data_IF_461017215585
#
_entry.id   IF_461017215585
#
_cell.length_a   1.000
_cell.length_b   1.000
_cell.length_c   1.000
_cell.angle_alpha   90.00
_cell.angle_beta   90.00
_cell.angle_gamma   90.00
#
_symmetry.space_group_name_H-M   'P 1'
#
loop_
_entity.id
_entity.type
_entity.pdbx_description
1 polymer ?
#
# COMPACT_ATOMS: atom_id res chain seq x y z
N UNK A 1 43.78 41.99 15.02
CA UNK A 1 42.69 41.86 14.02
C UNK A 1 42.29 40.61 13.61
N UNK A 2 41.03 40.48 14.06
CA UNK A 2 40.15 39.29 13.01
C UNK A 2 38.56 39.73 12.81
N UNK A 3 38.51 39.99 11.79
CA UNK A 3 36.92 40.67 11.25
C UNK A 3 35.81 40.02 11.74
N UNK A 4 34.57 40.24 12.82
CA UNK A 4 33.33 39.72 12.92
C UNK A 4 32.64 39.75 11.25
N UNK A 5 31.66 39.10 11.34
CA UNK A 5 30.96 38.83 9.85
C UNK A 5 29.37 38.30 10.82
N UNK A 6 28.37 38.85 10.71
CA UNK A 6 27.15 38.51 10.73
C UNK A 6 26.54 37.96 9.64
N UNK A 7 25.74 36.84 9.88
CA UNK A 7 24.73 36.06 9.15
C UNK A 7 22.99 36.02 10.15
N UNK A 8 21.99 37.16 10.06
CA UNK A 8 21.04 36.45 10.27
C UNK A 8 20.13 35.40 9.87
N UNK A 9 19.80 34.21 10.81
CA UNK A 9 18.60 33.45 10.07
C UNK A 9 17.12 34.24 10.63
N UNK A 10 16.41 34.48 8.98
CA UNK A 10 15.02 34.67 9.54
C UNK A 10 14.32 33.40 9.39
N UNK A 11 13.76 32.70 10.33
CA UNK A 11 12.54 31.83 10.36
C UNK A 11 11.28 32.51 10.01
N UNK A 12 10.56 31.63 8.90
CA UNK A 12 9.03 32.36 8.40
C UNK A 12 8.06 31.29 9.27
N UNK A 13 7.86 32.05 10.04
CA UNK A 13 6.15 31.51 11.10
C UNK A 13 5.06 31.98 10.19
N UNK A 14 4.22 30.84 9.66
CA UNK A 14 3.12 31.62 8.60
C UNK A 14 1.96 31.43 10.05
N UNK A 15 1.83 32.41 10.40
CA UNK A 15 0.76 33.34 11.33
C UNK A 15 -0.97 33.44 10.19
N UNK A 16 -1.73 33.37 10.20
CA UNK A 16 -2.92 33.61 10.00
C UNK A 16 -3.68 34.64 10.31
N UNK A 17 -3.78 35.59 9.97
CA UNK A 17 -4.56 37.25 10.97
C UNK A 17 -6.31 37.14 10.31
N UNK A 18 -6.18 37.68 11.19
CA UNK A 18 -8.00 37.93 10.91
C UNK A 18 -7.95 39.72 10.85
N UNK A 19 -8.89 40.45 10.01
CA UNK A 19 -8.71 41.69 9.94
C UNK A 19 -10.38 41.50 9.55
N UNK A 20 -10.85 42.72 10.18
CA UNK A 20 -12.59 43.09 10.19
C UNK A 20 -12.62 44.26 9.20
N UNK A 21 -13.69 44.27 8.43
CA UNK A 21 -14.46 46.04 8.08
C UNK A 21 -13.75 46.84 7.52
N UNK A 22 -14.27 47.02 6.06
CA UNK A 22 -14.55 48.37 5.55
C UNK A 22 -13.86 49.51 5.31
N UNK A 23 -14.07 50.27 4.33
CA UNK A 23 -14.98 50.33 3.39
C UNK A 23 -15.08 50.64 1.76
N UNK A 24 -16.42 50.43 1.13
CA UNK A 24 -16.46 50.13 -0.68
C UNK A 24 -15.82 51.60 -1.36
N UNK A 25 -15.46 50.99 -2.36
CA UNK A 25 -15.72 51.60 -3.77
C UNK A 25 -15.58 50.69 -5.02
N UNK A 26 -16.85 50.53 -5.83
CA UNK A 26 -17.05 49.65 -7.06
C UNK A 26 -16.17 50.05 -8.46
N UNK A 27 -15.45 48.71 -9.02
CA UNK A 27 -15.31 48.76 -10.63
C UNK A 27 -14.43 47.29 -11.06
N UNK A 28 -15.61 46.86 -11.29
CA UNK A 28 -15.44 45.64 -12.60
C UNK A 28 -15.15 44.48 -12.16
N UNK A 29 -15.18 43.21 -13.21
CA UNK A 29 -14.94 41.60 -12.52
C UNK A 29 -13.80 41.23 -13.81
N UNK A 30 -12.28 41.55 -13.43
CA UNK A 30 -11.11 41.14 -14.41
C UNK A 30 -10.27 40.60 -12.81
N UNK A 31 -10.55 39.41 -11.94
CA UNK A 31 -9.02 39.26 -11.49
C UNK A 31 -9.52 37.75 -10.72
N UNK A 32 -10.32 36.75 -10.91
CA UNK A 32 -10.42 35.26 -10.85
C UNK A 32 -9.43 34.23 -11.02
N UNK A 33 -9.59 34.22 -12.83
CA UNK A 33 -8.88 33.65 -13.55
C UNK A 33 -7.37 33.36 -13.48
N UNK A 34 -6.53 34.46 -12.70
CA UNK A 34 -5.03 34.38 -12.62
C UNK A 34 -4.69 33.56 -11.62
N UNK A 35 -5.38 33.51 -10.74
CA UNK A 35 -4.81 32.91 -9.31
C UNK A 35 -5.00 31.10 -9.32
N UNK A 36 -6.42 30.80 -10.11
CA UNK A 36 -6.68 29.46 -10.25
C UNK A 36 -5.90 29.05 -11.18
N UNK A 37 -4.71 29.61 -12.74
CA UNK A 37 -4.77 29.62 -13.57
C UNK A 37 -3.19 28.84 -12.90
N UNK A 38 -2.73 29.76 -12.02
CA UNK A 38 -1.34 29.66 -11.56
C UNK A 38 -1.11 28.40 -10.08
N UNK A 39 -2.50 28.00 -10.04
CA UNK A 39 -2.60 27.00 -9.04
C UNK A 39 -2.51 25.84 -9.53
N UNK A 40 -3.13 25.28 -10.95
CA UNK A 40 -2.87 24.71 -12.36
C UNK A 40 -2.17 24.12 -12.70
N UNK A 41 -1.51 25.32 -12.87
CA UNK A 41 0.40 26.02 -13.18
C UNK A 41 0.88 25.25 -12.52
N UNK A 42 1.04 25.09 -11.50
CA UNK A 42 2.11 24.69 -10.13
C UNK A 42 1.86 23.49 -9.76
N UNK A 43 0.94 22.96 -10.06
CA UNK A 43 0.68 21.49 -9.58
C UNK A 43 0.66 20.92 -10.66
N UNK A 44 1.04 21.26 -11.88
CA UNK A 44 1.28 20.62 -13.60
C UNK A 44 3.14 20.81 -13.17
N UNK A 45 3.19 21.58 -13.20
CA UNK A 45 4.93 21.68 -12.98
C UNK A 45 5.39 20.85 -11.55
N UNK A 46 5.08 20.94 -10.42
CA UNK A 46 5.30 19.77 -9.35
C UNK A 46 5.13 18.49 -9.74
N UNK A 47 3.95 17.90 -10.29
CA UNK A 47 3.63 16.83 -11.10
C UNK A 47 4.83 16.33 -12.22
N UNK A 48 5.30 17.19 -12.94
CA UNK A 48 5.90 16.72 -14.22
C UNK A 48 7.39 17.03 -13.58
N UNK A 49 7.68 17.35 -12.38
CA UNK A 49 8.99 17.20 -11.30
C UNK A 49 9.00 15.81 -11.11
N UNK A 50 7.58 15.78 -10.44
CA UNK A 50 7.90 14.96 -9.50
C UNK A 50 7.94 13.07 -10.22
N UNK A 51 6.94 13.42 -11.53
CA UNK A 51 7.10 12.32 -12.67
C UNK A 51 8.93 12.15 -13.25
N UNK A 52 9.54 13.39 -13.20
CA UNK A 52 10.74 13.15 -14.21
C UNK A 52 11.60 12.55 -12.31
N UNK A 53 11.71 12.94 -11.51
CA UNK A 53 12.07 12.89 -10.34
C UNK A 53 11.95 10.94 -10.16
N UNK A 54 10.88 10.87 -10.03
CA UNK A 54 10.77 9.15 -9.69
C UNK A 54 10.28 8.30 -10.76
N UNK A 55 9.95 8.82 -12.28
CA UNK A 55 9.87 8.36 -13.30
C UNK A 55 11.08 7.81 -14.00
N UNK A 56 12.40 8.44 -14.13
CA UNK A 56 13.13 8.61 -14.53
C UNK A 56 13.89 7.16 -14.22
N UNK A 57 13.41 6.26 -13.25
CA UNK A 57 13.38 4.71 -12.70
C UNK A 57 13.07 4.33 -13.07
N UNK A 58 11.78 4.51 -14.40
CA UNK A 58 11.02 3.55 -15.10
C UNK A 58 12.02 2.82 -16.15
N UNK A 59 13.03 2.91 -16.41
CA UNK A 59 13.66 2.67 -17.76
C UNK A 59 14.78 1.16 -17.39
N UNK A 60 14.72 0.77 -15.94
CA UNK A 60 15.47 -0.20 -15.66
C UNK A 60 14.75 -0.96 -15.51
N UNK A 61 14.47 -2.12 -16.44
CA UNK A 61 13.91 -3.35 -16.39
C UNK A 61 14.75 -4.35 -15.24
N UNK A 62 14.34 -4.52 -14.43
CA UNK A 62 14.63 -5.52 -13.10
C UNK A 62 15.16 -7.18 -14.07
N UNK A 63 16.03 -7.14 -14.02
CA UNK A 63 16.80 -8.53 -14.30
C UNK A 63 16.24 -9.47 -13.27
N UNK A 64 15.74 -10.93 -13.92
CA UNK A 64 15.83 -11.82 -12.91
C UNK A 64 16.59 -13.15 -13.27
N UNK A 65 16.91 -13.75 -11.88
CA UNK A 65 17.44 -14.69 -12.37
C UNK A 65 16.62 -15.95 -12.60
N UNK A 66 17.47 -17.22 -13.18
CA UNK A 66 17.18 -18.05 -13.74
C UNK A 66 17.32 -19.50 -12.73
N UNK A 67 18.39 -19.20 -11.98
CA UNK A 67 18.54 -19.90 -10.96
C UNK A 67 17.78 -20.37 -9.50
N UNK A 68 17.31 -18.99 -9.16
CA UNK A 68 16.59 -18.62 -8.25
C UNK A 68 15.29 -18.84 -8.44
N UNK A 69 14.00 -19.50 -7.82
CA UNK A 69 12.84 -19.16 -7.68
C UNK A 69 12.41 -18.02 -7.83
N UNK A 70 11.04 -17.40 -8.13
CA UNK A 70 10.43 -16.15 -7.41
C UNK A 70 9.37 -16.29 -6.64
N UNK A 71 9.22 -16.27 -5.74
CA UNK A 71 8.16 -16.61 -4.70
C UNK A 71 7.36 -15.03 -4.45
N UNK A 72 6.01 -15.09 -4.87
CA UNK A 72 4.81 -14.00 -4.76
C UNK A 72 3.96 -14.34 -4.38
N UNK A 73 3.39 -13.85 -2.51
CA UNK A 73 1.97 -14.19 -2.47
C UNK A 73 2.29 -15.77 -2.01
N UNK A 74 2.60 -16.15 -1.56
CA UNK A 74 2.61 -17.77 -1.22
C UNK A 74 3.43 -18.92 -2.68
N UNK A 75 3.48 -18.50 -3.44
CA UNK A 75 3.21 -19.23 -4.45
C UNK A 75 5.11 -19.11 -5.49
N UNK A 76 5.47 -19.86 -5.49
CA UNK A 76 6.56 -20.26 -5.74
C UNK A 76 6.90 -20.51 -7.42
N UNK A 77 7.35 -19.81 -8.24
CA UNK A 77 7.95 -19.91 -9.40
C UNK A 77 9.14 -20.00 -10.26
N UNK A 78 9.69 -21.27 -11.21
CA UNK A 78 10.52 -21.55 -11.46
C UNK A 78 10.72 -20.61 -12.88
N UNK A 79 11.68 -19.53 -12.86
CA UNK A 79 11.86 -18.91 -14.15
C UNK A 79 12.32 -19.77 -15.56
N UNK A 80 13.23 -20.91 -14.86
CA UNK A 80 13.50 -21.58 -16.04
C UNK A 80 12.16 -22.18 -16.78
N UNK A 81 11.11 -22.88 -15.85
CA UNK A 81 10.12 -23.33 -16.91
C UNK A 81 9.46 -22.00 -17.36
N UNK A 82 8.74 -22.35 -18.40
CA UNK A 82 7.98 -21.28 -19.65
C UNK A 82 6.91 -21.37 -19.06
N UNK A 83 5.86 -22.79 -18.53
CA UNK A 83 4.65 -22.41 -17.85
C UNK A 83 4.55 -21.67 -16.28
N UNK A 84 5.89 -21.61 -15.77
CA UNK A 84 5.81 -21.27 -14.64
C UNK A 84 6.05 -19.53 -14.68
N UNK A 85 6.63 -19.40 -15.52
CA UNK A 85 7.14 -18.16 -16.31
C UNK A 85 6.06 -17.01 -16.55
N UNK A 86 5.13 -18.10 -17.37
CA UNK A 86 3.79 -17.18 -17.73
C UNK A 86 3.14 -17.19 -16.97
N UNK A 87 2.89 -18.06 -16.17
CA UNK A 87 1.99 -17.74 -14.78
C UNK A 87 2.77 -17.19 -13.82
N UNK A 88 3.36 -16.92 -13.43
CA UNK A 88 4.20 -16.00 -12.46
C UNK A 88 3.68 -14.37 -13.52
N UNK A 89 3.80 -14.50 -14.68
CA UNK A 89 3.61 -12.91 -15.41
C UNK A 89 2.32 -12.96 -15.08
N UNK A 90 1.64 -13.75 -15.33
CA UNK A 90 -0.08 -13.58 -15.57
C UNK A 90 -0.51 -13.20 -14.02
N UNK A 91 0.12 -13.93 -13.01
CA UNK A 91 -0.19 -13.67 -11.58
C UNK A 91 0.25 -12.26 -10.99
N UNK A 92 1.24 -11.88 -11.39
CA UNK A 92 2.01 -10.25 -11.16
C UNK A 92 0.97 -9.41 -11.66
N UNK A 93 0.95 -9.37 -12.73
CA UNK A 93 -0.14 -8.59 -13.42
C UNK A 93 -1.54 -8.77 -13.55
N UNK A 94 -1.90 -9.56 -12.95
CA UNK A 94 -3.30 -9.65 -12.22
C UNK A 94 -3.13 -8.66 -10.67
N UNK A 95 -2.38 -8.58 -9.97
CA UNK A 95 -2.45 -7.22 -9.09
C UNK A 95 -2.64 -5.68 -9.57
N UNK A 96 -3.53 -5.59 -8.27
CA UNK A 96 -3.86 -4.16 -8.51
C UNK A 96 -2.95 -3.33 -8.29
N UNK A 97 -2.71 -2.36 -9.24
CA UNK A 97 -1.40 -1.28 -9.43
C UNK A 97 -2.45 -0.16 -9.04
N UNK A 98 -1.98 0.07 -7.79
CA UNK A 98 -2.94 1.72 -7.61
C UNK A 98 -1.59 3.07 -7.13
N UNK A 99 -1.35 3.92 -8.13
CA UNK A 99 -0.60 4.87 -8.64
C UNK A 99 -1.08 6.30 -7.74
N UNK A 100 0.14 7.42 -8.11
CA UNK A 100 -0.42 8.39 -8.20
C UNK A 100 -1.33 9.12 -9.38
N UNK A 101 -2.58 10.16 -8.66
CA UNK A 101 -3.38 10.38 -9.81
C UNK A 101 -3.28 11.75 -10.10
N UNK A 102 -3.59 11.76 -11.24
CA UNK A 102 -3.73 13.96 -11.13
C UNK A 102 -5.42 14.11 -11.82
N UNK A 103 -5.65 14.99 -11.69
CA UNK A 103 -7.13 15.45 -12.10
C UNK A 103 -8.40 14.99 -11.80
N UNK A 104 -8.52 14.43 -10.53
CA UNK A 104 -10.03 14.31 -9.28
C UNK A 104 -10.37 15.43 -9.07
N UNK A 105 -11.32 15.33 -8.41
CA UNK A 105 -12.33 16.32 -7.39
C UNK A 105 -11.71 16.81 -6.52
N UNK A 106 -11.54 18.13 -6.23
CA UNK A 106 -10.99 18.39 -5.18
C UNK A 106 -11.20 17.71 -3.79
N UNK A 107 -9.90 17.71 -3.39
CA UNK A 107 -10.20 17.45 -1.75
C UNK A 107 -10.58 17.91 -0.93
N UNK A 108 -11.74 17.28 0.15
CA UNK A 108 -12.40 18.01 0.85
C UNK A 108 -11.18 19.01 2.22
N UNK A 109 -11.57 20.45 2.17
CA UNK A 109 -10.80 21.38 2.82
C UNK A 109 -9.19 21.71 2.54
N UNK A 110 -9.32 21.60 0.90
CA UNK A 110 -8.54 21.66 0.36
C UNK A 110 -8.18 21.57 -1.05
N UNK A 111 -7.14 23.00 -2.54
CA UNK A 111 -7.81 22.84 -3.56
C UNK A 111 -7.01 21.25 -3.85
N UNK A 112 -6.30 20.56 -3.28
CA UNK A 112 -5.88 19.33 -4.51
C UNK A 112 -6.27 18.76 -4.81
N UNK A 113 -5.74 18.34 -6.68
CA UNK A 113 -6.66 17.41 -7.54
C UNK A 113 -5.56 16.42 -7.67
N UNK A 114 -4.62 16.45 -7.10
CA UNK A 114 -3.07 15.26 -7.19
C UNK A 114 -2.56 14.81 -5.96
N UNK A 115 -2.81 13.22 -5.39
CA UNK A 115 -1.98 12.72 -4.49
C UNK A 115 -0.41 12.64 -4.31
N UNK A 116 -0.08 13.27 -5.90
CA UNK A 116 1.80 12.65 -5.98
C UNK A 116 2.45 13.73 -5.08
N UNK A 117 3.05 12.86 -4.37
CA UNK A 117 4.49 13.76 -3.49
C UNK A 117 3.82 13.30 -2.05
N UNK A 118 2.80 12.81 -1.84
CA UNK A 118 2.52 12.63 -0.52
C UNK A 118 1.44 11.35 -0.25
N UNK A 119 0.40 11.23 -1.41
CA UNK A 119 -0.13 9.74 -0.87
C UNK A 119 0.06 8.94 -1.05
N UNK A 120 1.76 8.61 -1.38
CA UNK A 120 2.14 6.86 -1.44
C UNK A 120 1.68 5.87 -0.68
N UNK A 121 1.82 5.99 0.91
CA UNK A 121 1.55 5.12 1.74
C UNK A 121 -0.05 5.04 1.51
N UNK A 122 -1.13 5.71 1.28
CA UNK A 122 -2.53 5.64 0.85
C UNK A 122 -2.81 4.51 -0.23
N UNK A 123 -1.70 4.91 -1.33
CA UNK A 123 -1.83 3.91 -2.60
C UNK A 123 -1.48 2.49 -2.58
N UNK A 124 -0.10 2.31 -1.39
CA UNK A 124 0.16 0.78 -0.94
C UNK A 124 -1.02 0.38 0.23
N UNK A 125 -1.72 0.84 0.89
CA UNK A 125 -2.65 0.38 1.38
C UNK A 125 -3.74 0.41 0.97
N UNK A 126 -4.31 0.62 -0.25
CA UNK A 126 -5.20 0.95 -0.98
C UNK A 126 -4.95 -1.25 -1.61
N UNK A 127 -3.38 -1.15 -2.28
CA UNK A 127 -3.11 -2.10 -3.03
C UNK A 127 -3.24 -3.22 -2.17
N UNK A 128 -3.00 -3.16 -0.39
CA UNK A 128 -2.98 -4.52 0.12
C UNK A 128 -4.58 -4.40 0.40
N UNK A 129 -5.30 -4.06 0.47
CA UNK A 129 -6.71 -3.90 0.48
C UNK A 129 -7.14 -5.09 -0.55
N UNK A 130 -6.88 -4.27 -1.95
CA UNK A 130 -6.93 -4.48 -2.83
C UNK A 130 -6.85 -6.24 -2.80
N UNK A 131 -5.65 -6.53 -2.75
CA UNK A 131 -5.15 -8.37 -2.77
C UNK A 131 -6.39 -8.67 -2.04
N UNK A 132 -6.33 -8.23 -0.56
CA UNK A 132 -7.36 -9.62 0.35
C UNK A 132 -8.35 -9.24 -0.12
N UNK A 133 -9.20 -8.17 -0.94
CA UNK A 133 -10.62 -7.97 -1.91
C UNK A 133 -10.57 -8.99 -2.86
N UNK A 134 -9.84 -9.16 -3.63
CA UNK A 134 -9.33 -10.12 -4.70
C UNK A 134 -9.54 -11.77 -4.92
N UNK A 135 -8.43 -12.05 -3.52
CA UNK A 135 -9.03 -13.06 -2.76
C UNK A 135 -10.04 -13.84 -2.30
N UNK A 136 -11.15 -12.72 -1.67
CA UNK A 136 -12.05 -12.61 -0.67
C UNK A 136 -13.27 -12.70 -1.91
N UNK A 137 -13.55 -12.35 -3.06
CA UNK A 137 -14.13 -12.36 -4.15
C UNK A 137 -14.02 -12.77 -5.17
N UNK A 138 -12.98 -12.60 -5.46
CA UNK A 138 -12.47 -13.70 -7.16
C UNK A 138 -11.53 -14.66 -6.69
N UNK A 139 -11.63 -15.79 -5.87
CA UNK A 139 -10.55 -17.08 -4.82
C UNK A 139 -10.00 -17.30 -6.87
N UNK A 140 -8.60 -17.32 -6.66
CA UNK A 140 -8.10 -18.09 -8.27
C UNK A 140 -8.11 -17.28 -9.32
N UNK A 141 -8.90 -16.33 -8.97
CA UNK A 141 -9.07 -15.04 -10.40
C UNK A 141 -7.45 -15.20 -11.01
N UNK A 142 -7.01 -14.72 -12.48
CA UNK A 142 -5.89 -13.84 -13.19
C UNK A 142 -6.38 -13.51 -14.19
N UNK A 143 -5.92 -12.13 -14.15
CA UNK A 143 -6.33 -11.72 -15.63
C UNK A 143 -5.65 -12.28 -16.64
N UNK A 144 -6.66 -12.42 -18.07
CA UNK A 144 -6.75 -13.24 -19.09
C UNK A 144 -5.98 -12.21 -20.06
N UNK A 145 -4.65 -12.18 -20.08
CA UNK A 145 -3.94 -11.35 -20.84
C UNK A 145 -3.60 -12.14 -22.38
N UNK A 146 -4.52 -11.76 -23.25
CA UNK A 146 -4.15 -12.37 -24.86
C UNK A 146 -2.64 -12.23 -25.31
N UNK A 147 -1.98 -13.09 -25.51
CA UNK A 147 -0.92 -13.27 -26.03
C UNK A 147 -0.14 -12.86 -27.38
N UNK A 148 -1.03 -11.61 -27.62
CA UNK A 148 0.03 -11.07 -29.03
C UNK A 148 0.26 -9.87 -28.95
N UNK A 149 0.61 -9.23 -27.64
CA UNK A 149 1.25 -7.67 -27.67
C UNK A 149 2.64 -7.84 -27.17
N UNK A 150 2.62 -8.95 -25.81
CA UNK A 150 3.67 -8.42 -25.16
C UNK A 150 5.35 -9.33 -25.40
N UNK A 151 5.70 -8.55 -26.26
CA UNK A 151 7.62 -8.39 -26.51
C UNK A 151 8.01 -8.86 -25.51
N UNK A 152 9.26 -9.62 -24.73
CA UNK A 152 9.60 -10.53 -23.81
C UNK A 152 10.16 -9.35 -22.76
N UNK A 153 9.77 -9.18 -21.72
CA UNK A 153 9.79 -7.80 -21.33
C UNK A 153 10.85 -7.94 -19.75
N UNK A 154 10.89 -9.56 -19.77
CA UNK A 154 11.90 -9.81 -18.41
C UNK A 154 13.19 -9.78 -19.44
N UNK A 155 13.64 -9.73 -18.63
CA UNK A 155 15.94 -9.35 -19.62
C UNK A 155 16.05 -10.70 -18.68
N UNK A 156 15.68 -11.34 -19.00
CA UNK A 156 16.69 -13.06 -18.46
C UNK A 156 17.75 -12.67 -18.57
N UNK A 157 18.99 -13.25 -18.10
CA UNK A 157 20.27 -13.13 -18.76
C UNK A 157 20.65 -14.47 -19.65
N UNK A 158 20.81 -14.40 -21.04
CA UNK A 158 21.20 -14.81 -22.43
C UNK A 158 22.74 -14.90 -22.25
N UNK A 159 22.94 -16.40 -22.84
CA UNK A 159 24.03 -16.24 -23.94
C UNK A 159 23.34 -16.19 -24.80
N UNK A 160 24.40 -16.51 -25.84
CA UNK A 160 24.34 -15.96 -27.19
C UNK A 160 23.29 -17.51 -28.18
N UNK A 161 22.63 -17.79 -28.82
CA UNK A 161 22.05 -18.28 -30.05
C UNK A 161 21.21 -17.98 -30.40
N UNK A 162 21.58 -18.54 -32.13
CA UNK A 162 20.72 -17.71 -33.54
C UNK A 162 19.61 -18.37 -33.25
N UNK A 163 18.16 -18.24 -33.87
CA UNK A 163 17.77 -18.46 -35.18
C UNK A 163 16.08 -18.16 -35.18
N UNK A 164 15.72 -18.06 -36.73
CA UNK A 164 14.45 -17.12 -36.86
C UNK A 164 13.74 -18.35 -37.54
N UNK A 165 12.28 -18.17 -37.48
CA UNK A 165 11.85 -18.94 -38.61
C UNK A 165 9.75 -17.56 -38.76
N UNK A 166 9.27 -17.10 -39.69
CA UNK A 166 8.47 -16.36 -39.62
C UNK A 166 6.99 -17.55 -40.18
N UNK A 167 6.17 -17.12 -39.41
CA UNK A 167 4.74 -17.70 -40.00
C UNK A 167 3.54 -16.76 -40.07
N UNK A 168 2.55 -16.66 -41.37
CA UNK A 168 1.83 -15.70 -41.73
C UNK A 168 0.53 -16.08 -40.91
N UNK A 169 -0.77 -15.06 -41.43
CA UNK A 169 -1.72 -14.92 -40.50
C UNK A 169 -2.82 -15.58 -41.24
N UNK A 170 -3.47 -16.55 -40.78
CA UNK A 170 -4.92 -17.54 -41.02
C UNK A 170 -6.00 -17.17 -40.16
N UNK A 171 -7.13 -15.97 -41.06
CA UNK A 171 -8.10 -15.82 -40.14
C UNK A 171 -8.95 -16.99 -39.34
N UNK A 172 -9.48 -16.84 -38.50
CA UNK A 172 -10.24 -18.39 -37.32
C UNK A 172 -11.16 -17.18 -37.27
N UNK A 173 -12.51 -17.92 -37.79
CA UNK A 173 -14.19 -17.34 -37.02
C UNK A 173 -14.48 -17.94 -35.75
N UNK A 174 -15.49 -16.73 -35.23
CA UNK A 174 -15.28 -16.44 -33.63
C UNK A 174 -16.72 -17.34 -33.25
N UNK A 175 -16.60 -18.71 -33.32
CA UNK A 175 -17.33 -19.15 -32.14
C UNK A 175 -16.57 -19.23 -30.63
N UNK A 176 -17.66 -18.11 -29.66
CA UNK A 176 -17.31 -17.75 -28.70
C UNK A 176 -16.36 -18.89 -27.53
N UNK A 177 -15.91 -19.09 -27.06
CA UNK A 177 -15.57 -20.99 -26.52
C UNK A 177 -16.46 -20.44 -24.85
N UNK A 178 -16.59 -21.99 -24.10
CA UNK A 178 -17.09 -21.98 -22.76
C UNK A 178 -16.86 -20.63 -21.92
N UNK A 179 -14.85 -20.90 -22.32
CA UNK A 179 -14.41 -20.01 -21.50
C UNK A 179 -14.44 -18.42 -21.63
N UNK A 180 -15.02 -18.36 -22.78
CA UNK A 180 -15.55 -16.84 -22.84
C UNK A 180 -16.48 -16.56 -22.25
N UNK A 181 -17.52 -17.34 -21.88
CA UNK A 181 -19.22 -16.87 -20.67
C UNK A 181 -18.52 -17.14 -19.60
N UNK A 182 -17.44 -17.73 -19.09
CA UNK A 182 -17.27 -17.56 -17.34
C UNK A 182 -16.12 -16.47 -17.14
N UNK A 183 -15.48 -16.21 -17.87
CA UNK A 183 -14.23 -15.03 -18.01
C UNK A 183 -15.62 -13.62 -17.93
N UNK A 184 -16.09 -13.33 -18.28
CA UNK A 184 -17.28 -11.90 -18.55
C UNK A 184 -17.94 -11.92 -16.84
N UNK A 185 -18.28 -12.68 -16.18
CA UNK A 185 -18.49 -12.36 -14.84
C UNK A 185 -17.87 -12.05 -13.82
N UNK A 186 -16.35 -12.89 -14.12
CA UNK A 186 -15.28 -12.34 -12.90
C UNK A 186 -14.66 -10.85 -13.58
N UNK A 187 -14.76 -10.91 -15.21
CA UNK A 187 -13.79 -9.27 -15.62
C UNK A 187 -14.62 -7.91 -14.99
N UNK A 188 -16.67 -8.71 -14.88
CA UNK A 188 -17.17 -7.42 -14.04
C UNK A 188 -17.13 -7.40 -12.69
N UNK A 189 -17.08 -8.25 -11.73
CA UNK A 189 -16.52 -8.53 -10.40
C UNK A 189 -14.98 -7.93 -10.42
N UNK A 190 -14.39 -8.00 -11.28
CA UNK A 190 -12.69 -7.39 -11.16
C UNK A 190 -13.36 -5.55 -11.06
N UNK A 191 -13.85 -5.58 -12.09
CA UNK A 191 -14.26 -3.98 -12.66
C UNK A 191 -14.56 -3.68 -11.40
N UNK A 192 -16.05 -4.24 -10.98
CA UNK A 192 -16.37 -3.72 -9.46
C UNK A 192 -15.54 -3.31 -8.60
N UNK A 193 -14.73 -4.13 -8.07
CA UNK A 193 -13.17 -4.21 -6.68
C UNK A 193 -12.45 -3.00 -7.67
N UNK A 194 -11.94 -2.62 -8.58
CA UNK A 194 -10.93 -1.51 -9.53
C UNK A 194 -12.48 -0.17 -9.11
N UNK A 195 -13.42 -0.34 -9.28
CA UNK A 195 -14.34 0.75 -8.88
C UNK A 195 -14.36 1.51 -7.44
N UNK A 196 -14.06 0.41 -6.39
CA UNK A 196 -14.03 0.99 -5.38
C UNK A 196 -12.85 1.80 -4.52
N UNK A 197 -11.66 1.94 -5.35
CA UNK A 197 -10.47 2.19 -5.79
C UNK A 197 -10.32 4.07 -6.37
N UNK A 198 -11.64 3.89 -6.95
CA UNK A 198 -11.25 5.15 -7.66
C UNK A 198 -11.51 6.79 -7.38
N UNK A 199 -10.79 7.09 -7.94
CA UNK A 199 -10.48 8.81 -7.02
C UNK A 199 -11.35 9.73 -7.12
N UNK A 200 -12.32 9.17 -6.66
CA UNK A 200 -13.60 9.83 -6.36
C UNK A 200 -14.61 9.91 -4.93
N UNK A 201 -15.55 10.76 -4.13
CA UNK A 201 -15.59 10.86 -3.42
C UNK A 201 -16.88 9.78 -2.87
N UNK A 202 -17.19 8.56 -3.90
CA UNK A 202 -18.25 8.31 -3.89
C UNK A 202 -17.58 6.34 -3.68
N UNK A 203 -16.04 6.42 -3.85
CA UNK A 203 -15.73 5.38 -4.06
C UNK A 203 -14.69 5.05 -2.50
N UNK A 204 -15.53 3.58 -1.68
CA UNK A 204 -15.28 3.43 -0.45
C UNK A 204 -14.24 3.28 0.14
N UNK A 205 -13.01 2.81 -1.02
CA UNK A 205 -11.80 3.28 -0.62
C UNK A 205 -11.12 3.75 -1.60
N UNK A 206 -11.58 4.83 -2.39
CA UNK A 206 -10.93 6.02 -3.14
C UNK A 206 -10.10 7.02 -1.97
N UNK A 207 -9.07 7.76 -2.59
CA UNK A 207 -8.01 8.45 -2.12
C UNK A 207 -9.03 9.59 -1.02
N UNK A 208 -10.18 10.14 -1.59
CA UNK A 208 -10.74 11.03 -0.87
C UNK A 208 -11.16 10.85 0.61
N UNK A 209 -12.08 9.16 0.21
CA UNK A 209 -12.56 8.30 1.27
C UNK A 209 -11.33 8.05 2.70
N UNK A 210 -9.96 8.48 1.90
CA UNK A 210 -8.95 7.57 2.92
C UNK A 210 -8.45 8.33 3.89
N UNK A 211 -8.85 10.14 3.09
CA UNK A 211 -8.16 11.20 3.68
C UNK A 211 -9.13 11.38 4.55
N UNK A 212 -10.37 11.28 4.78
CA UNK A 212 -11.66 11.72 5.40
C UNK A 212 -11.06 10.91 6.48
N UNK A 213 -11.63 9.60 6.45
CA UNK A 213 -11.09 8.97 7.87
C UNK A 213 -9.77 9.55 8.06
N UNK A 214 -8.68 9.48 7.55
CA UNK A 214 -7.31 10.21 8.16
C UNK A 214 -7.61 11.44 8.93
N UNK A 215 -8.27 12.10 9.13
CA UNK A 215 -8.55 13.17 10.39
C UNK A 215 -8.56 12.36 11.54
N UNK A 216 -9.43 11.41 11.88
CA UNK A 216 -9.27 11.07 13.08
C UNK A 216 -8.22 10.68 13.39
N UNK A 217 -7.00 10.58 12.91
CA UNK A 217 -5.86 10.68 13.05
C UNK A 217 -5.02 11.49 13.00
N UNK A 218 -5.67 12.98 13.06
CA UNK A 218 -4.73 14.11 13.03
C UNK A 218 -4.06 14.34 11.65
N UNK A 219 -4.36 13.47 10.29
CA UNK A 219 -4.11 13.72 9.40
C UNK A 219 -5.25 14.57 8.12
N UNK A 220 -4.59 15.14 7.44
CA UNK A 220 -4.87 15.94 6.25
C UNK A 220 -4.65 15.67 5.01
N UNK A 221 -4.73 15.85 3.63
CA UNK A 221 -4.41 16.30 2.35
C UNK A 221 -3.21 16.57 2.17
N UNK A 222 -2.06 16.26 1.76
CA UNK A 222 -0.77 16.91 1.48
C UNK A 222 0.18 16.48 2.95
N UNK A 223 -0.26 15.43 3.87
CA UNK A 223 0.23 14.85 4.85
C UNK A 223 1.21 13.72 4.19
N UNK A 224 2.01 13.11 5.12
CA UNK A 224 2.75 12.33 5.14
C UNK A 224 1.87 11.36 6.41
N UNK A 225 1.52 9.86 5.96
CA UNK A 225 0.86 8.90 6.54
C UNK A 225 2.27 8.05 6.74
N UNK A 226 2.05 7.27 8.30
CA UNK A 226 2.17 5.96 8.37
C UNK A 226 2.06 4.62 8.04
N UNK A 227 2.45 3.78 7.80
CA UNK A 227 1.69 2.05 7.59
C UNK A 227 0.73 1.87 8.37
N UNK A 228 1.19 2.42 10.24
CA UNK A 228 0.28 1.85 11.06
C UNK A 228 -0.94 2.71 11.09
N UNK A 229 -1.10 3.83 10.70
CA UNK A 229 -2.18 4.98 10.21
C UNK A 229 -2.83 4.75 9.34
N UNK A 230 -2.17 4.08 8.10
CA UNK A 230 -3.11 3.89 6.90
C UNK A 230 -3.61 2.04 7.52
N UNK A 231 -3.50 1.49 7.97
CA UNK A 231 -3.76 0.27 8.42
C UNK A 231 -4.71 0.32 9.26
N UNK A 232 -5.05 1.51 10.74
CA UNK A 232 -6.40 2.14 10.48
C UNK A 232 -7.50 2.50 10.02
N UNK A 233 -6.58 3.66 9.02
CA UNK A 233 -7.34 4.12 8.48
C UNK A 233 -8.48 2.80 7.43
N UNK A 234 -7.52 1.30 6.56
CA UNK A 234 -8.61 0.77 5.88
C UNK A 234 -9.25 -0.35 7.14
N UNK A 235 -9.13 -0.49 8.19
CA UNK A 235 -9.78 -0.80 9.28
C UNK A 235 -11.17 -0.23 9.39
N UNK A 236 -11.34 1.46 9.32
CA UNK A 236 -12.43 1.88 9.61
C UNK A 236 -13.02 2.11 8.10
N UNK A 237 -12.12 2.14 6.85
CA UNK A 237 -13.05 2.02 5.05
C UNK A 237 -14.11 1.16 5.16
N UNK A 238 -13.55 -0.23 5.76
CA UNK A 238 -14.48 -1.71 5.46
C UNK A 238 -15.29 -1.54 6.53
N UNK A 239 -15.44 -1.00 7.07
CA UNK A 239 -15.94 -0.85 8.44
C UNK A 239 -17.43 -0.11 8.20
N UNK A 240 -17.25 1.03 7.40
CA UNK A 240 -18.01 2.02 6.83
C UNK A 240 -18.81 1.73 5.41
N UNK A 241 -18.13 0.56 4.61
CA UNK A 241 -18.22 -0.07 3.55
C UNK A 241 -19.54 -0.85 3.72
N UNK A 242 -20.45 -0.57 3.03
CA UNK A 242 -22.09 -1.54 3.19
C UNK A 242 -22.10 -2.92 1.87
N UNK A 243 -20.98 -2.69 1.08
CA UNK A 243 -20.49 -3.45 0.18
C UNK A 243 -20.00 -4.37 0.11
N UNK A 244 -19.13 -4.67 1.81
CA UNK A 244 -18.67 -5.91 2.43
C UNK A 244 -18.84 -6.08 3.67
N UNK A 245 -20.33 -6.60 3.74
CA UNK A 245 -20.86 -6.73 5.59
C UNK A 245 -20.04 -8.09 5.68
N UNK A 246 -19.32 -9.20 4.92
CA UNK A 246 -18.74 -10.32 5.88
C UNK A 246 -17.41 -10.31 5.50
N UNK A 247 -16.68 -9.08 5.60
CA UNK A 247 -15.25 -8.66 5.80
C UNK A 247 -15.10 -8.17 6.96
N UNK A 248 -14.31 -8.34 7.89
CA UNK A 248 -13.69 -7.88 8.85
C UNK A 248 -12.55 -7.43 8.45
N UNK A 249 -11.73 -6.05 9.36
CA UNK A 249 -10.47 -6.29 9.50
C UNK A 249 -9.69 -5.58 10.57
N UNK A 250 -8.66 -6.65 11.75
CA UNK A 250 -8.11 -6.25 12.69
C UNK A 250 -7.06 -5.62 12.37
N UNK A 251 -6.59 -4.81 13.12
CA UNK A 251 -5.59 -4.15 13.11
C UNK A 251 -4.61 -4.26 14.91
N UNK A 252 -3.39 -4.99 14.61
CA UNK A 252 -3.31 -5.45 15.82
C UNK A 252 -1.96 -4.22 16.67
N UNK A 253 -2.25 -4.48 17.72
CA UNK A 253 -1.50 -3.59 19.00
C UNK A 253 -0.59 -3.94 19.30
N UNK A 254 0.40 -3.17 19.46
CA UNK A 254 1.77 -3.34 20.12
C UNK A 254 2.53 -4.36 19.74
N UNK A 255 2.02 -5.08 18.83
CA UNK A 255 3.44 -6.29 17.78
C UNK A 255 2.24 -7.18 18.25
N UNK A 256 0.88 -7.28 19.27
CA UNK A 256 0.04 -8.53 19.23
C UNK A 256 -0.79 -8.42 18.63
N UNK A 257 -1.22 -9.52 18.12
CA UNK A 257 -2.78 -10.40 17.96
C UNK A 257 -3.18 -11.21 18.86
N UNK A 258 -4.59 -10.32 19.32
CA UNK A 258 -5.18 -11.07 20.15
C UNK A 258 -6.11 -11.66 19.70
N UNK A 259 -6.29 -13.08 20.29
CA UNK A 259 -7.08 -14.00 19.47
C UNK A 259 -8.38 -14.36 20.10
N UNK A 260 -8.97 -13.68 20.70
CA UNK A 260 -10.03 -13.27 21.61
C UNK A 260 -11.19 -12.41 21.13
N UNK A 261 -10.31 -11.36 20.99
CA UNK A 261 -10.74 -10.22 19.72
C UNK A 261 -10.96 -10.24 18.22
N UNK A 262 -10.01 -10.93 17.90
CA UNK A 262 -10.24 -11.52 16.55
C UNK A 262 -11.81 -12.30 16.37
N UNK A 263 -11.67 -13.52 17.32
CA UNK A 263 -12.68 -14.38 17.42
C UNK A 263 -14.13 -13.47 17.36
N UNK A 264 -14.52 -12.51 18.50
CA UNK A 264 -15.36 -11.85 18.67
C UNK A 264 -15.75 -11.05 17.30
N UNK A 265 -14.62 -9.94 16.95
CA UNK A 265 -15.03 -9.46 15.71
C UNK A 265 -15.43 -10.55 14.41
N UNK A 266 -15.25 -11.37 14.29
CA UNK A 266 -15.55 -12.50 12.83
C UNK A 266 -16.68 -13.26 13.24
N UNK A 267 -17.00 -13.22 14.60
CA UNK A 267 -18.14 -14.01 15.44
C UNK A 267 -19.81 -13.33 14.78
N UNK A 268 -20.47 -14.36 14.44
CA UNK A 268 -22.27 -13.70 14.11
C UNK A 268 -23.03 -14.67 14.53
N UNK A 269 -24.43 -13.68 14.68
CA UNK A 269 -25.49 -14.87 15.15
C UNK A 269 -25.66 -15.46 13.58
N UNK A 270 -26.17 -16.94 14.28
CA UNK A 270 -26.65 -17.95 12.75
C UNK A 270 -27.71 -17.33 12.36
N UNK A 271 -27.54 -17.54 10.26
CA UNK A 271 -26.75 -18.94 9.92
C UNK A 271 -25.46 -19.00 9.42
N UNK A 272 -24.88 -17.32 9.03
CA UNK A 272 -23.39 -17.22 8.82
C UNK A 272 -22.78 -17.26 10.25
N UNK A 273 -22.13 -18.07 10.86
CA UNK A 273 -21.61 -17.98 11.96
C UNK A 273 -20.07 -17.45 11.95
N UNK A 274 -19.73 -16.88 10.69
CA UNK A 274 -18.20 -16.54 10.78
C UNK A 274 -17.95 -15.57 9.57
N UNK A 275 -17.59 -13.79 9.81
CA UNK A 275 -17.58 -13.15 8.74
C UNK A 275 -15.76 -13.44 8.29
N UNK A 276 -15.20 -13.36 7.13
CA UNK A 276 -13.82 -12.88 6.67
C UNK A 276 -13.10 -12.07 7.46
N UNK A 277 -11.57 -12.22 7.50
CA UNK A 277 -10.77 -10.98 8.42
C UNK A 277 -9.60 -10.93 7.51
N UNK A 278 -9.44 -9.47 7.40
CA UNK A 278 -8.18 -9.19 7.10
C UNK A 278 -7.46 -8.95 8.54
N UNK A 279 -6.10 -9.53 8.53
CA UNK A 279 -5.16 -9.21 9.76
C UNK A 279 -4.03 -8.12 9.69
N UNK A 280 -4.19 -7.05 9.90
CA UNK A 280 -2.82 -6.25 9.90
C UNK A 280 -2.31 -5.94 11.06
N UNK A 281 -0.90 -6.46 10.64
CA UNK A 281 0.38 -5.89 11.64
C UNK A 281 1.28 -4.99 11.25
N UNK A 282 1.52 -3.85 11.89
CA UNK A 282 2.25 -3.08 11.88
C UNK A 282 3.45 -3.25 12.92
N UNK A 283 4.57 -3.41 12.52
CA UNK A 283 5.81 -3.34 13.22
C UNK A 283 7.13 -2.64 12.35
N UNK A 284 7.76 -2.66 13.74
CA UNK A 284 9.37 -2.10 13.16
C UNK A 284 10.58 -3.01 13.00
N UNK A 285 10.96 -3.20 12.09
CA UNK A 285 11.97 -4.35 12.01
C UNK A 285 13.59 -3.90 12.48
N UNK A 286 13.87 -2.70 13.20
CA UNK A 286 14.70 -1.92 12.99
C UNK A 286 14.83 -0.60 13.60
N UNK A 287 15.91 -0.01 13.90
CA UNK A 287 16.12 1.35 14.23
C UNK A 287 16.62 1.97 12.36
N UNK A 288 16.76 2.48 12.49
CA UNK A 288 17.25 3.26 10.84
C UNK A 288 17.24 2.17 9.94
N UNK A 289 17.56 1.39 9.61
CA UNK A 289 17.73 0.14 8.70
C UNK A 289 17.09 -1.12 9.09
N UNK A 290 16.77 -1.82 8.03
CA UNK A 290 16.08 -3.45 8.42
C UNK A 290 17.08 -3.98 8.74
N UNK A 291 17.41 -5.03 10.44
CA UNK A 291 17.77 -5.38 11.18
C UNK A 291 17.87 -6.89 10.37
N UNK A 292 18.94 -7.24 9.55
CA UNK A 292 19.13 -8.56 8.80
C UNK A 292 18.49 -10.07 9.24
N UNK A 293 18.85 -10.30 10.56
CA UNK A 293 18.01 -11.19 11.25
C UNK A 293 16.47 -11.38 10.94
N UNK A 294 15.83 -10.77 10.70
CA UNK A 294 14.49 -10.64 10.33
C UNK A 294 14.38 -11.21 9.24
N UNK A 295 15.14 -10.80 8.09
CA UNK A 295 15.37 -11.61 6.57
C UNK A 295 14.25 -12.70 5.98
N UNK A 296 15.29 -13.44 7.04
CA UNK A 296 14.88 -15.36 7.61
C UNK A 296 13.20 -15.03 7.46
N UNK A 297 12.77 -14.50 8.45
CA UNK A 297 10.93 -14.38 8.84
C UNK A 297 10.34 -13.74 7.64
N UNK A 298 10.71 -12.91 7.25
CA UNK A 298 9.75 -12.02 6.42
C UNK A 298 9.79 -12.29 5.02
N UNK A 299 11.00 -13.28 4.73
CA UNK A 299 10.91 -14.46 3.18
C UNK A 299 9.98 -15.96 4.09
N UNK A 300 9.94 -15.96 4.70
CA UNK A 300 8.72 -17.10 5.47
C UNK A 300 7.31 -16.73 5.21
N UNK A 301 7.16 -14.97 6.14
CA UNK A 301 5.56 -15.13 6.15
C UNK A 301 5.10 -14.62 4.37
N UNK A 302 6.27 -14.29 3.48
CA UNK A 302 5.57 -14.33 2.18
C UNK A 302 5.72 -15.40 1.53
N UNK A 303 5.90 -16.64 2.06
CA UNK A 303 5.95 -17.54 1.51
C UNK A 303 4.48 -18.63 1.95
N UNK A 304 3.86 -17.61 3.00
CA UNK A 304 2.42 -18.29 3.39
C UNK A 304 1.28 -18.26 2.47
N UNK A 305 0.56 -19.11 2.18
CA UNK A 305 -0.84 -18.63 1.54
C UNK A 305 -1.86 -17.61 2.23
N UNK A 306 -1.61 -17.46 3.43
CA UNK A 306 -2.73 -16.19 3.60
C UNK A 306 -2.03 -15.02 3.77
N UNK A 307 -0.27 -14.94 3.80
CA UNK A 307 0.17 -13.51 3.74
C UNK A 307 -0.39 -12.55 2.10
N UNK A 308 -0.89 -11.64 2.58
CA UNK A 308 -1.34 -10.59 1.55
C UNK A 308 -0.28 -9.44 0.86
N UNK A 309 0.70 -9.59 1.26
CA UNK A 309 1.43 -8.52 1.15
C UNK A 309 2.17 -7.67 2.36
N UNK A 310 3.32 -6.83 1.90
CA UNK A 310 3.74 -6.12 2.79
C UNK A 310 3.71 -4.23 2.43
N UNK A 311 3.05 -3.42 3.57
CA UNK A 311 3.57 -2.13 2.78
C UNK A 311 4.28 -1.41 3.57
N UNK A 312 4.98 -0.73 3.30
CA UNK A 312 6.35 0.37 3.99
C UNK A 312 7.32 0.94 3.06
N UNK A 313 8.04 2.10 3.78
CA UNK A 313 8.91 2.67 3.43
C UNK A 313 9.35 3.40 3.74
N UNK A 314 10.22 4.59 3.37
CA UNK A 314 10.83 5.74 3.70
C UNK A 314 9.84 6.95 3.66
N UNK A 315 9.56 8.24 4.31
CA UNK A 315 8.69 9.21 3.77
C UNK A 315 8.78 9.76 2.42
N UNK A 316 7.26 9.79 1.78
CA UNK A 316 7.84 9.67 0.21
C UNK A 316 7.89 8.61 -0.75
N UNK A 317 8.62 7.17 0.29
CA UNK A 317 8.75 6.28 -0.28
C UNK A 317 8.09 5.23 -0.70
N UNK A 318 6.87 5.10 -0.47
CA UNK A 318 5.93 3.83 0.04
C UNK A 318 5.94 2.65 -1.31
N UNK A 319 5.98 1.54 -0.62
CA UNK A 319 6.16 0.00 -1.80
C UNK A 319 5.09 -0.73 -0.76
N UNK A 320 4.42 -0.92 -2.08
CA UNK A 320 3.82 -2.63 -1.79
C UNK A 320 4.75 -4.29 -2.14
N UNK A 321 5.29 -4.22 -0.97
CA UNK A 321 5.71 -6.05 -1.14
C UNK A 321 4.94 -6.64 -1.17
N UNK A 322 5.52 -7.82 -2.49
CA UNK A 322 4.43 -9.11 -3.04
C UNK A 322 5.47 -10.62 -2.77
N UNK A 323 6.27 -10.40 -2.38
CA UNK A 323 7.53 -11.33 -2.72
C UNK A 323 8.77 -11.16 -2.74
N UNK A 324 9.45 -12.29 -3.41
CA UNK A 324 10.98 -12.34 -3.00
C UNK A 324 11.91 -13.04 -4.28
N UNK A 325 13.33 -12.63 -4.60
CA UNK A 325 13.81 -14.37 -5.72
C UNK A 325 15.39 -13.66 -4.97
N UNK A 326 15.69 -14.80 -3.76
CA UNK A 326 17.21 -14.39 -3.63
C UNK A 326 16.78 -13.56 -2.61
N UNK A 327 17.83 -12.66 -2.72
CA UNK A 327 18.01 -11.32 -1.35
C UNK A 327 17.09 -10.20 -2.33
N UNK A 328 16.33 -10.71 -2.99
CA UNK A 328 15.68 -9.26 -3.40
C UNK A 328 14.20 -9.31 -3.55
N UNK A 329 13.56 -8.45 -2.84
CA UNK A 329 12.23 -8.09 -2.85
C UNK A 329 11.56 -7.66 -3.55
N UNK A 330 10.50 -8.61 -4.39
CA UNK A 330 9.37 -7.96 -5.52
C UNK A 330 8.57 -7.18 -4.99
N UNK A 331 8.43 -5.87 -5.84
CA UNK A 331 7.09 -5.08 -5.36
C UNK A 331 6.54 -4.40 -6.11
N UNK A 332 5.42 -3.50 -6.20
CA UNK A 332 4.62 -2.80 -6.58
C UNK A 332 4.86 -1.11 -6.08
N UNK A 333 5.37 -0.18 -6.88
CA UNK A 333 5.67 1.40 -6.97
C UNK A 333 4.56 2.26 -7.55
N UNK A 334 3.77 3.02 -6.36
CA UNK A 334 2.91 4.10 -6.57
C UNK A 334 3.42 5.22 -7.21
N UNK A 335 4.64 5.33 -7.07
CA UNK A 335 5.45 6.73 -7.41
C UNK A 335 5.10 7.34 -8.90
N UNK A 336 4.25 6.76 -9.71
CA UNK A 336 3.66 7.17 -10.84
C UNK A 336 3.05 7.73 -11.24
N UNK A 337 2.80 9.17 -11.61
CA UNK A 337 1.60 10.00 -11.51
C UNK A 337 0.96 9.89 -13.13
N UNK A 338 -0.68 9.29 -13.02
CA UNK A 338 -1.41 8.96 -13.93
C UNK A 338 -2.71 9.83 -13.93
N UNK A 339 -3.41 10.28 -15.23
CA UNK A 339 -4.82 11.09 -15.30
C UNK A 339 -5.76 9.97 -14.50
N UNK A 340 -6.77 10.59 -13.92
CA UNK A 340 -7.97 9.50 -13.27
C UNK A 340 -8.67 8.92 -14.12
N UNK A 341 -9.06 7.92 -14.07
CA UNK A 341 -10.18 7.15 -14.85
C UNK A 341 -11.33 7.33 -14.34
N UNK A 342 -12.22 7.92 -15.33
CA UNK A 342 -13.74 7.72 -15.12
C UNK A 342 -14.69 5.91 -15.02
N UNK A 343 -14.43 5.84 -13.18
CA UNK A 343 -15.01 4.57 -13.34
C UNK A 343 -16.22 4.03 -13.33
N UNK A 344 -17.38 5.42 -13.43
CA UNK A 344 -19.10 5.25 -13.76
C UNK A 344 -19.36 4.10 -15.11
N UNK A 345 -18.40 4.30 -15.93
CA UNK A 345 -18.37 3.62 -17.52
C UNK A 345 -18.24 2.23 -17.32
N UNK A 346 -19.30 1.23 -17.25
CA UNK A 346 -19.32 0.13 -17.52
C UNK A 346 -17.70 -0.78 -17.97
N UNK A 347 -17.52 -0.38 -19.12
CA UNK A 347 -16.11 -1.03 -19.61
C UNK A 347 -14.95 -0.01 -19.50
N UNK A 348 -14.61 0.80 -18.34
CA UNK A 348 -13.57 1.69 -18.05
C UNK A 348 -12.07 1.17 -18.68
N UNK A 349 -11.26 2.06 -19.06
CA UNK A 349 -9.47 1.21 -19.05
C UNK A 349 -9.39 0.49 -18.04
N UNK A 350 -8.81 -0.32 -17.78
CA UNK A 350 -7.74 -1.09 -16.81
C UNK A 350 -6.19 -1.15 -16.94
N UNK A 351 -5.76 -1.00 -17.85
CA UNK A 351 -4.45 -0.56 -18.51
C UNK A 351 -3.56 0.28 -17.42
N UNK A 352 -4.14 1.28 -16.46
CA UNK A 352 -3.43 2.03 -15.51
C UNK A 352 -3.49 1.55 -14.34
N UNK A 353 -4.19 0.15 -14.26
CA UNK A 353 -4.21 -0.07 -12.63
C UNK A 353 -3.63 -1.82 -12.95
N UNK A 354 -3.20 -1.93 -14.06
CA UNK A 354 -2.19 -3.07 -13.57
C UNK A 354 -0.77 -2.64 -14.25
N UNK A 355 0.51 -3.55 -13.63
CA UNK A 355 1.73 -3.46 -13.33
C UNK A 355 1.92 -4.28 -14.22
N UNK A 356 3.32 -3.98 -15.12
CA UNK A 356 3.17 -4.77 -16.93
C UNK A 356 4.93 -5.01 -16.22
N UNK A 357 5.55 -4.54 -15.40
CA UNK A 357 7.12 -4.20 -15.12
C UNK A 357 7.50 -5.01 -13.72
N UNK A 358 7.52 -5.85 -13.30
CA UNK A 358 8.04 -6.38 -11.79
C UNK A 358 9.18 -5.60 -11.52
N UNK A 359 9.38 -5.30 -10.34
CA UNK A 359 10.67 -4.68 -9.54
C UNK A 359 11.47 -4.72 -8.34
N UNK A 360 12.08 -4.95 -8.48
CA UNK A 360 12.90 -5.44 -6.99
C UNK A 360 13.92 -4.59 -7.08
N UNK A 361 14.37 -5.01 -5.11
CA UNK A 361 15.39 -4.06 -4.44
C UNK A 361 15.65 -5.07 -3.23
N UNK A 362 17.32 -4.46 -2.68
CA UNK A 362 18.03 -5.19 -2.08
C UNK A 362 17.31 -5.60 -0.55
N UNK A 363 16.94 -6.68 0.05
CA UNK A 363 16.38 -6.41 1.25
C UNK A 363 16.60 -5.43 2.29
N UNK A 364 17.82 -4.85 2.33
CA UNK A 364 18.72 -4.47 3.42
C UNK A 364 18.61 -2.72 2.77
N UNK A 365 17.62 -2.42 1.73
CA UNK A 365 17.33 -1.07 1.86
C UNK A 365 15.77 -1.40 2.04
N UNK A 366 14.92 -2.07 2.54
CA UNK A 366 13.22 -1.94 2.74
C UNK A 366 13.94 -1.07 4.07
N UNK A 367 12.69 -0.17 4.27
CA UNK A 367 12.35 0.48 5.75
C UNK A 367 12.05 -0.32 6.83
N UNK A 368 12.83 -0.08 7.97
CA UNK A 368 11.98 -0.66 8.92
C UNK A 368 10.74 -1.28 9.44
N UNK A 369 9.92 0.38 9.00
CA UNK A 369 8.58 0.75 9.36
C UNK A 369 7.70 0.31 8.24
N UNK A 370 7.11 -1.03 8.84
CA UNK A 370 5.85 -1.99 7.77
C UNK A 370 4.83 -1.82 8.19
N UNK A 371 3.74 -2.50 7.63
CA UNK A 371 3.01 -3.49 8.02
C UNK A 371 2.54 -4.92 7.22
N UNK A 372 2.31 -6.02 7.98
CA UNK A 372 1.72 -7.08 7.64
C UNK A 372 0.80 -7.21 7.02
N UNK A 373 0.00 -7.75 6.08
CA UNK A 373 -1.51 -7.84 5.42
C UNK A 373 -1.61 -9.60 5.65
N UNK A 374 -2.36 -10.08 6.42
CA UNK A 374 -3.05 -11.31 6.05
C UNK A 374 -4.51 -11.78 5.91
N UNK A 375 -4.64 -12.87 5.59
CA UNK A 375 -6.23 -13.05 4.92
C UNK A 375 -6.60 -14.57 5.83
N UNK A 376 -7.94 -14.36 6.05
CA UNK A 376 -8.35 -15.55 6.42
C UNK A 376 -10.30 -15.87 6.30
N UNK A 377 -10.57 -16.77 4.97
CA UNK A 377 -11.96 -16.47 4.84
C UNK A 377 -13.03 -16.73 5.69
N UNK A 378 -12.54 -18.04 6.44
CA UNK A 378 -13.43 -18.83 7.79
C UNK A 378 -12.65 -18.67 8.79
N UNK A 379 -13.54 -19.62 9.38
CA UNK A 379 -13.14 -20.03 11.25
C UNK A 379 -11.32 -20.86 11.11
N UNK A 380 -11.52 -22.26 10.18
CA UNK A 380 -10.40 -23.11 10.04
C UNK A 380 -9.28 -22.28 9.36
N UNK A 381 -9.32 -21.24 8.42
CA UNK A 381 -8.24 -20.36 7.47
C UNK A 381 -7.86 -19.55 8.64
N UNK A 382 -8.66 -19.14 9.72
CA UNK A 382 -7.90 -18.49 10.77
C UNK A 382 -7.02 -19.17 11.73
N UNK A 383 -7.69 -20.27 12.11
CA UNK A 383 -6.94 -21.33 12.83
C UNK A 383 -5.70 -21.55 12.23
N UNK A 384 -5.70 -22.11 11.43
CA UNK A 384 -4.56 -22.70 10.37
C UNK A 384 -3.45 -21.10 10.10
N UNK A 385 -4.14 -20.27 10.11
CA UNK A 385 -3.35 -18.66 9.81
C UNK A 385 -2.34 -18.29 11.53
N UNK A 386 -3.25 -18.49 12.39
CA UNK A 386 -2.06 -18.57 13.49
C UNK A 386 -1.24 -19.37 13.59
N UNK A 387 -1.77 -20.48 13.22
CA UNK A 387 -0.70 -21.89 13.61
C UNK A 387 0.57 -21.53 12.67
N UNK A 388 0.29 -21.11 11.08
CA UNK A 388 1.64 -21.15 10.35
C UNK A 388 2.03 -19.92 10.48
N UNK A 389 1.36 -18.71 11.00
CA UNK A 389 1.85 -17.36 11.17
C UNK A 389 2.92 -17.40 12.57
N UNK A 390 2.13 -17.77 13.50
CA UNK A 390 2.87 -18.27 14.44
C UNK A 390 4.50 -19.25 14.33
N UNK A 391 4.18 -19.88 13.99
CA UNK A 391 5.59 -21.31 13.10
C UNK A 391 6.00 -19.79 12.83
N UNK A 392 6.09 -19.62 11.45
CA UNK A 392 6.72 -18.65 10.79
C UNK A 392 8.05 -17.48 11.69
N UNK A 393 6.72 -16.63 12.76
CA UNK A 393 7.68 -15.61 13.72
C UNK A 393 8.44 -16.70 14.95
N UNK A 394 8.09 -17.62 14.77
CA UNK A 394 8.77 -18.33 16.23
C UNK A 394 10.16 -19.65 15.95
N UNK A 395 9.93 -19.79 14.82
CA UNK A 395 11.55 -20.75 14.28
C UNK A 395 12.45 -19.39 13.69
N UNK A 396 12.11 -18.13 13.96
CA UNK A 396 13.32 -17.38 14.01
C UNK A 396 14.46 -17.79 14.88
N UNK A 397 15.61 -17.89 15.09
CA UNK A 397 16.48 -18.23 15.83
C UNK A 397 16.94 -16.80 17.00
N UNK A 398 15.63 -16.16 16.77
CA UNK A 398 15.91 -15.06 17.35
C UNK A 398 15.44 -14.63 18.88
N UNK A 399 16.22 -13.75 19.61
CA UNK A 399 15.61 -13.63 21.12
C UNK A 399 13.96 -12.40 21.23
N UNK A 400 13.92 -11.90 20.13
CA UNK A 400 12.02 -10.98 20.24
C UNK A 400 11.72 -11.31 18.88
N UNK A 401 10.53 -12.39 18.44
CA UNK A 401 9.96 -12.71 17.88
C UNK A 401 9.38 -10.76 16.94
N UNK A 402 8.86 -11.11 15.26
CA UNK A 402 8.81 -9.47 14.79
C UNK A 402 7.40 -9.14 15.66
N UNK A 403 6.36 -10.08 15.98
CA UNK A 403 4.87 -9.85 16.60
C UNK A 403 4.74 -10.70 16.97
N UNK A 404 3.72 -11.22 17.79
CA UNK A 404 3.38 -12.14 18.44
C UNK A 404 1.89 -12.54 18.55
N UNK A 405 1.19 -14.10 18.56
CA UNK A 405 0.03 -14.07 18.93
C UNK A 405 -0.31 -14.23 20.53
N UNK A 406 -1.24 -13.95 21.38
CA UNK A 406 -1.64 -13.61 22.42
C UNK A 406 -3.01 -14.44 22.52
N UNK A 407 -3.63 -15.17 23.80
CA UNK A 407 -4.71 -15.34 24.10
C UNK A 407 -5.38 -14.28 24.72
N UNK A 408 -6.40 -14.26 25.35
CA UNK A 408 -6.99 -12.80 25.89
C UNK A 408 -7.45 -11.40 24.93
N UNK A 409 -7.43 -10.47 25.83
CA UNK A 409 -8.39 -9.23 24.73
C UNK A 409 -7.00 -7.61 25.10
N UNK A 410 -7.01 -7.22 24.43
CA UNK A 410 -6.56 -5.73 24.32
C UNK A 410 -6.59 -5.70 25.98
N UNK A 411 -7.57 -5.05 26.27
CA UNK A 411 -8.60 -4.77 27.42
C UNK A 411 -8.00 -5.24 29.05
N UNK A 412 -7.44 -6.51 28.72
CA UNK A 412 -7.30 -7.60 29.93
C UNK A 412 -5.72 -7.17 30.60
N UNK A 413 -5.44 -6.83 29.65
CA UNK A 413 -3.09 -6.03 29.44
C UNK A 413 -3.54 -4.43 29.98
N UNK A 414 -4.35 -3.90 29.57
CA UNK A 414 -4.18 -2.41 30.11
C UNK A 414 -4.79 -2.52 31.47
N UNK A 415 -5.53 -3.35 31.81
CA UNK A 415 -6.10 -3.35 33.21
C UNK A 415 -5.08 -3.66 34.21
N UNK A 416 -4.20 -4.79 33.58
CA UNK A 416 -3.02 -5.65 34.33
C UNK A 416 -2.06 -4.60 34.87
N UNK A 417 -1.58 -3.41 33.55
CA UNK A 417 -0.94 -2.47 34.00
C UNK A 417 -0.94 -1.69 34.91
N UNK A 418 -2.55 -1.38 35.67
CA UNK A 418 -2.57 -0.07 36.42
C UNK A 418 -2.97 -0.81 38.00
N UNK A 419 -1.84 -1.87 38.39
CA UNK A 419 -1.56 -2.24 39.71
C UNK A 419 -0.56 -0.91 40.56
N UNK A 420 -1.59 -0.13 41.67
CA UNK A 420 -0.57 0.94 42.26
C UNK A 420 0.49 0.73 42.81
N UNK A 421 1.67 0.94 42.20
CA UNK A 421 2.61 1.16 42.91
C UNK A 421 3.81 1.09 41.97
N UNK A 422 4.52 2.13 41.23
CA UNK A 422 5.98 2.81 41.14
C UNK A 422 5.61 3.83 40.43
N UNK A 423 6.31 4.84 41.32
CA UNK A 423 6.61 6.20 40.65
C UNK A 423 7.63 6.30 39.27
N UNK A 424 6.52 7.05 38.09
CA UNK A 424 7.18 7.21 37.26
C UNK A 424 8.39 8.21 37.80
N UNK A 425 9.65 7.41 37.56
CA UNK A 425 10.97 8.34 37.50
C UNK A 425 11.27 8.87 36.58
N UNK A 426 10.54 10.75 36.95
CA UNK A 426 10.85 11.35 35.51
C UNK A 426 12.16 11.88 35.63
N UNK A 427 13.13 10.95 34.91
CA UNK A 427 14.58 11.74 34.70
C UNK A 427 14.82 13.18 34.39
N UNK A 428 14.31 13.99 35.08
CA UNK A 428 14.68 15.28 34.73
C UNK A 428 16.07 15.17 34.79
N UNK A 429 16.30 15.85 33.54
CA UNK A 429 17.98 16.24 32.93
C UNK A 429 17.75 18.00 32.98
N UNK A 430 18.66 18.25 34.02
CA UNK A 430 19.03 19.39 34.19
C UNK A 430 19.12 20.08 33.05
N UNK A 431 18.84 21.53 32.21
CA UNK A 431 18.78 22.27 31.51
C UNK A 431 20.55 22.75 31.59
N UNK A 432 20.80 21.90 29.76
CA UNK A 432 21.93 22.76 29.80
C UNK A 432 21.36 22.77 27.64
N UNK A 433 21.79 24.36 27.41
CA UNK A 433 21.04 24.63 25.96
C UNK A 433 21.69 23.87 25.17
N UNK A 434 21.16 24.32 24.16
CA UNK A 434 21.10 24.12 22.31
C UNK A 434 21.89 22.43 21.82
N UNK A 435 20.90 22.10 20.45
CA UNK A 435 20.80 22.30 19.36
C UNK A 435 19.87 21.45 18.47
N UNK A 436 19.49 21.78 17.37
CA UNK A 436 17.74 21.43 16.78
C UNK A 436 18.24 20.00 16.56
N UNK A 437 16.94 19.57 17.02
CA UNK A 437 16.13 18.49 15.57
C UNK A 437 14.99 18.22 16.45
N UNK A 438 14.45 18.60 15.21
CA UNK A 438 12.68 18.50 15.03
C UNK A 438 12.29 16.43 15.62
N UNK A 439 12.70 15.95 15.94
CA UNK A 439 12.03 14.36 16.19
C UNK A 439 11.44 14.25 17.83
N UNK A 440 10.03 14.36 17.83
CA UNK A 440 9.51 14.55 18.85
C UNK A 440 7.48 14.31 18.29
N UNK A 441 7.16 13.46 17.60
CA UNK A 441 5.67 13.16 17.92
C UNK A 441 5.36 11.99 18.09
N UNK A 442 5.75 11.38 18.86
CA UNK A 442 4.97 9.58 19.43
C UNK A 442 3.64 10.04 19.86
N UNK A 443 2.74 9.43 18.97
CA UNK A 443 1.51 9.21 19.77
C UNK A 443 1.47 7.66 20.43
N UNK A 444 2.01 7.72 21.76
CA UNK A 444 1.66 6.40 22.05
C UNK A 444 -0.30 6.08 22.16
N UNK A 445 -0.60 5.58 21.69
CA UNK A 445 -2.11 5.16 21.73
C UNK A 445 -2.56 4.24 22.20
#
# INVERSE_FOLDING_TARGET
MKAAMKISSSSAQFSCNESQYLPSTSRGPVQEASVEDKGKLKSKLVSAWNSVKYGWSWKQKSKFSKSSPVVMLGTSYELRDQGMRESFRRSFVSLLWLTYRRGFTPLAGCGLTTDSGWGCVLRTGQMLLAQGLLLHLLPGWTCSVSHHVVKDDMDLEKRPAHDGSKDGPKKRSRTLSLGSRLERPLEAKHRMVVSWFADRRTAPFGIHQLVELGKSSGKKAGDWYGPSIVAHIIRKAVAASADLPDLAVYVAQDCTVYLEDVKRLCERPPPHSWKSVIILVPVRLGGQDLNPTYIACVKKLLMLNCCIGIIGGKPKHSLFFVGFQGDHLLYLDPHYCQPTVDTTKENFPLESFRCKHPRKMAFSRMDPSCTFGFYAKGQKDFESLCTVVHEAVSTSAETYPMFIFAEGRVRDDEERSDAPGHDIAYIQRKKRADTSSSMDEFVLL
#
